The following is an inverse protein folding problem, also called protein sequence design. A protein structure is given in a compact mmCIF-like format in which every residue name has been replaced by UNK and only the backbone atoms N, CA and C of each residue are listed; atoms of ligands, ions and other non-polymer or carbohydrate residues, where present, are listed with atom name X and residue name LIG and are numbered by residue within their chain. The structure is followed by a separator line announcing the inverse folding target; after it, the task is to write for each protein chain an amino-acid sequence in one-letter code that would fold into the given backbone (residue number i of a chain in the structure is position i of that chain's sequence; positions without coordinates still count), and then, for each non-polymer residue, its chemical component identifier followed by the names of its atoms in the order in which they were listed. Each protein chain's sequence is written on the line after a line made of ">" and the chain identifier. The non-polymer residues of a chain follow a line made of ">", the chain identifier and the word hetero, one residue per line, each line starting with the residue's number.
data_IF_511193494494
#
_entry.id   IF_511193494494
#
_cell.length_a   1.000
_cell.length_b   1.000
_cell.length_c   1.000
_cell.angle_alpha   90.00
_cell.angle_beta   90.00
_cell.angle_gamma   90.00
#
_symmetry.space_group_name_H-M   'P 1'
#
loop_
_entity.id
_entity.type
_entity.pdbx_description
1 polymer ?
#
# COMPACT_ATOMS: atom_id res chain seq x y z
N UNK A 1 -37.19 -29.10 41.64
CA UNK A 1 -38.42 -29.24 39.96
C UNK A 1 -38.91 -28.02 40.19
N UNK A 2 -38.63 -27.41 38.91
CA UNK A 2 -39.55 -26.56 37.92
C UNK A 2 -38.70 -26.18 36.70
N UNK A 3 -39.59 -26.58 35.50
CA UNK A 3 -39.22 -26.42 34.10
C UNK A 3 -39.62 -24.95 33.42
N UNK A 4 -38.64 -24.57 33.22
CA UNK A 4 -39.27 -23.73 32.04
C UNK A 4 -38.61 -23.73 30.60
N UNK A 5 -38.72 -24.33 29.84
CA UNK A 5 -38.32 -24.23 28.38
C UNK A 5 -38.84 -23.19 27.89
N UNK A 6 -37.82 -22.08 26.99
CA UNK A 6 -38.24 -20.95 25.81
C UNK A 6 -37.36 -21.47 24.49
N UNK A 7 -38.02 -22.63 23.52
CA UNK A 7 -37.35 -22.63 22.41
C UNK A 7 -37.82 -21.09 21.59
N UNK A 8 -37.10 -20.39 20.70
CA UNK A 8 -37.50 -19.62 19.76
C UNK A 8 -36.16 -20.06 18.55
N UNK A 9 -36.67 -20.43 17.52
CA UNK A 9 -36.71 -20.74 16.25
C UNK A 9 -36.92 -19.48 15.29
N UNK A 10 -35.82 -18.78 15.08
CA UNK A 10 -36.28 -17.86 13.86
C UNK A 10 -35.85 -18.40 12.74
N UNK A 11 -36.66 -18.70 11.57
CA UNK A 11 -36.65 -19.16 10.23
C UNK A 11 -36.62 -18.04 9.55
N UNK A 12 -35.84 -18.25 8.71
CA UNK A 12 -35.31 -17.30 7.52
C UNK A 12 -35.42 -17.83 5.83
N UNK A 13 -36.08 -17.53 5.18
CA UNK A 13 -36.40 -18.21 3.87
C UNK A 13 -35.22 -18.40 2.66
N UNK A 14 -35.47 -19.26 1.95
CA UNK A 14 -34.70 -19.73 0.62
C UNK A 14 -35.29 -18.83 -0.41
N UNK A 15 -34.39 -17.85 -1.02
CA UNK A 15 -35.02 -17.73 -1.85
C UNK A 15 -34.32 -17.76 -2.94
N UNK A 16 -35.12 -18.53 -3.57
CA UNK A 16 -34.72 -19.09 -5.21
C UNK A 16 -35.18 -18.14 -6.12
N UNK A 17 -33.86 -18.05 -6.67
CA UNK A 17 -34.17 -17.30 -8.30
C UNK A 17 -34.29 -18.54 -9.05
N UNK A 18 -34.68 -18.19 -10.25
CA UNK A 18 -35.81 -19.02 -11.68
C UNK A 18 -34.82 -19.12 -12.43
N UNK A 19 -34.27 -19.94 -13.24
CA UNK A 19 -34.25 -20.43 -14.70
C UNK A 19 -34.88 -19.61 -15.86
N UNK A 20 -34.47 -19.05 -16.78
CA UNK A 20 -34.50 -19.29 -18.27
C UNK A 20 -33.43 -18.85 -18.82
N UNK A 21 -32.86 -19.87 -19.84
CA UNK A 21 -33.19 -20.94 -20.57
C UNK A 21 -33.45 -19.79 -22.08
N UNK A 22 -32.81 -19.47 -22.99
CA UNK A 22 -33.06 -19.41 -24.53
C UNK A 22 -31.55 -19.02 -25.31
N UNK A 23 -31.68 -19.98 -26.09
CA UNK A 23 -30.81 -20.23 -27.37
C UNK A 23 -31.29 -19.42 -28.71
N UNK A 24 -30.67 -18.86 -29.14
CA UNK A 24 -30.66 -18.58 -30.88
C UNK A 24 -29.56 -18.20 -31.51
N UNK A 25 -29.25 -18.54 -32.70
CA UNK A 25 -28.16 -18.51 -33.53
C UNK A 25 -28.33 -17.84 -34.51
N UNK A 26 -27.25 -17.23 -35.10
CA UNK A 26 -27.11 -16.87 -36.73
C UNK A 26 -25.83 -16.57 -36.53
N UNK A 27 -24.79 -17.36 -37.20
CA UNK A 27 -24.55 -17.26 -38.63
C UNK A 27 -23.11 -16.64 -39.67
N UNK A 28 -22.73 -16.93 -40.29
CA UNK A 28 -21.65 -16.19 -41.04
C UNK A 28 -21.96 -15.55 -42.13
N UNK A 29 -21.79 -14.69 -42.87
CA UNK A 29 -20.66 -14.88 -43.76
C UNK A 29 -20.92 -13.48 -44.22
N UNK A 30 -19.61 -13.00 -45.12
CA UNK A 30 -19.47 -12.67 -46.20
C UNK A 30 -18.30 -11.81 -46.21
N UNK A 31 -17.01 -11.90 -47.10
CA UNK A 31 -16.22 -11.48 -47.76
C UNK A 31 -17.02 -10.14 -48.74
N UNK A 32 -16.02 -8.89 -48.71
CA UNK A 32 -16.33 -7.91 -50.39
C UNK A 32 -14.84 -7.53 -50.25
N UNK A 33 -13.82 -8.14 -51.21
CA UNK A 33 -13.16 -7.42 -51.82
C UNK A 33 -13.89 -6.17 -52.92
N UNK A 34 -13.20 -5.28 -52.44
CA UNK A 34 -13.13 -4.02 -53.62
C UNK A 34 -11.37 -3.43 -53.67
N UNK A 35 -11.14 -4.62 -55.11
CA UNK A 35 -9.62 -3.96 -55.58
C UNK A 35 -10.04 -2.58 -56.26
N UNK A 36 -9.24 -1.91 -56.51
CA UNK A 36 -8.68 -1.18 -57.36
C UNK A 36 -7.34 -0.06 -57.43
N UNK A 37 -6.83 0.14 -58.30
CA UNK A 37 -5.06 0.49 -58.22
C UNK A 37 -4.58 1.19 -58.43
N UNK A 38 -3.18 0.88 -58.06
CA UNK A 38 -1.80 1.78 -59.20
C UNK A 38 -1.74 3.28 -59.01
N UNK A 39 -1.08 3.88 -57.55
CA UNK A 39 -0.10 4.66 -58.84
C UNK A 39 1.20 5.01 -57.82
N UNK A 40 2.14 4.19 -58.60
CA UNK A 40 3.46 4.32 -58.06
C UNK A 40 4.48 5.43 -58.67
N UNK A 41 5.11 6.23 -57.56
CA UNK A 41 6.07 7.20 -57.57
C UNK A 41 7.43 7.04 -56.49
N UNK A 42 8.55 6.11 -57.07
CA UNK A 42 9.63 6.07 -56.38
C UNK A 42 10.44 7.50 -56.64
N UNK A 43 11.13 7.68 -55.38
CA UNK A 43 12.44 8.59 -55.56
C UNK A 43 13.37 7.48 -54.77
N UNK A 44 14.85 7.89 -54.31
CA UNK A 44 15.90 7.09 -55.05
C UNK A 44 16.94 6.20 -54.35
N UNK A 45 17.55 5.52 -54.39
CA UNK A 45 18.73 4.68 -53.71
C UNK A 45 19.88 5.32 -53.55
N UNK A 46 20.63 5.54 -53.05
CA UNK A 46 21.45 6.06 -52.16
C UNK A 46 22.33 5.39 -51.28
N UNK A 47 23.70 4.43 -51.37
CA UNK A 47 24.68 4.24 -50.51
C UNK A 47 25.83 4.20 -51.08
N UNK A 48 26.86 4.23 -50.55
CA UNK A 48 27.25 4.61 -49.04
C UNK A 48 28.70 4.59 -49.42
N UNK A 49 29.39 5.64 -48.49
CA UNK A 49 30.67 5.57 -48.24
C UNK A 49 31.30 6.42 -47.17
N UNK A 50 31.93 5.59 -45.84
CA UNK A 50 33.36 5.74 -45.17
C UNK A 50 34.03 6.98 -44.51
N UNK A 51 34.02 7.35 -43.33
CA UNK A 51 35.10 7.44 -42.90
C UNK A 51 35.21 7.99 -41.25
N UNK A 52 35.76 7.19 -40.55
CA UNK A 52 35.98 7.28 -39.12
C UNK A 52 37.26 9.06 -39.07
N UNK A 53 37.64 9.73 -37.63
CA UNK A 53 37.49 9.05 -36.86
C UNK A 53 37.47 9.60 -35.51
N UNK A 54 37.26 9.12 -34.27
CA UNK A 54 37.42 9.35 -32.72
C UNK A 54 37.86 10.46 -32.81
N UNK A 55 37.11 11.25 -31.83
CA UNK A 55 37.31 12.43 -30.74
C UNK A 55 36.35 13.14 -29.76
N UNK A 56 36.93 12.88 -28.60
CA UNK A 56 36.79 13.55 -27.15
C UNK A 56 35.50 13.80 -26.78
N UNK A 57 34.65 12.59 -26.33
CA UNK A 57 33.74 12.72 -24.74
C UNK A 57 34.93 12.20 -23.88
N UNK A 58 36.19 13.57 -23.46
CA UNK A 58 36.33 13.71 -22.12
C UNK A 58 34.84 13.71 -21.43
N UNK A 59 34.76 12.63 -20.54
CA UNK A 59 33.12 13.10 -19.88
C UNK A 59 34.00 14.09 -18.32
N UNK A 60 33.94 15.46 -18.95
CA UNK A 60 34.46 16.68 -17.70
C UNK A 60 33.03 15.98 -16.38
N UNK A 61 33.84 14.81 -15.34
CA UNK A 61 33.09 15.19 -14.51
C UNK A 61 32.98 16.07 -13.66
N UNK A 62 31.67 17.09 -13.93
CA UNK A 62 31.30 17.79 -13.36
C UNK A 62 30.97 17.90 -11.81
N UNK A 63 31.92 17.49 -11.31
CA UNK A 63 32.02 17.51 -9.52
C UNK A 63 31.18 18.81 -9.66
N UNK A 64 29.83 18.53 -9.24
CA UNK A 64 29.00 19.48 -8.85
C UNK A 64 28.79 18.96 -7.02
N UNK A 65 29.85 19.58 -6.46
CA UNK A 65 29.64 20.07 -5.07
C UNK A 65 28.32 20.04 -4.54
N UNK A 66 27.75 18.92 -4.51
CA UNK A 66 25.90 19.12 -3.69
C UNK A 66 26.93 18.58 -2.50
N UNK A 67 26.81 19.36 -1.38
CA UNK A 67 26.66 18.74 -0.16
C UNK A 67 26.19 17.45 0.26
N UNK A 68 26.92 16.11 0.17
CA UNK A 68 26.45 14.96 0.43
C UNK A 68 25.88 14.72 1.25
N UNK A 69 24.99 14.75 1.38
CA UNK A 69 23.73 14.98 2.35
C UNK A 69 24.06 13.21 3.48
N UNK A 70 24.18 13.12 4.74
CA UNK A 70 25.43 12.48 5.32
C UNK A 70 24.29 10.99 5.40
N UNK A 71 22.87 11.04 4.50
CA UNK A 71 21.97 10.32 4.59
C UNK A 71 21.50 9.69 3.09
N UNK A 72 22.42 8.77 2.44
CA UNK A 72 21.73 8.98 0.64
C UNK A 72 20.05 8.68 1.13
N UNK A 73 19.10 8.86 0.25
CA UNK A 73 17.99 8.64 0.55
C UNK A 73 17.58 8.20 -1.11
N UNK A 74 16.75 7.22 -0.86
CA UNK A 74 16.56 6.19 -2.25
C UNK A 74 14.87 6.22 -2.33
N UNK A 75 14.51 5.82 -3.46
CA UNK A 75 12.59 6.27 -3.60
C UNK A 75 12.01 5.13 -3.85
N UNK A 76 11.12 5.02 -2.36
CA UNK A 76 10.81 3.28 -2.85
C UNK A 76 9.02 3.54 -3.37
N UNK A 77 8.70 3.06 -4.30
CA UNK A 77 7.39 2.89 -4.39
C UNK A 77 6.43 1.87 -3.61
N UNK A 78 5.50 2.78 -3.28
CA UNK A 78 4.61 1.96 -2.17
C UNK A 78 3.03 1.51 -2.82
N UNK A 79 2.30 0.38 -2.42
CA UNK A 79 1.09 -0.12 -2.59
C UNK A 79 0.20 -0.34 -1.53
N UNK A 80 -0.78 -0.19 -1.23
CA UNK A 80 -1.90 -0.79 -0.10
C UNK A 80 -2.69 -0.79 -0.78
N UNK A 81 -3.20 -1.65 -0.19
CA UNK A 81 -5.18 -1.93 0.00
C UNK A 81 -5.76 -0.91 0.70
N UNK A 82 -7.25 -0.79 0.61
CA UNK A 82 -8.37 -0.03 1.00
C UNK A 82 -8.15 -1.09 2.55
N UNK A 83 -8.80 -0.28 3.44
CA UNK A 83 -9.11 -1.74 4.69
C UNK A 83 -10.26 -1.47 4.47
N UNK A 84 -11.04 -2.61 4.93
CA UNK A 84 -12.54 -2.76 5.29
C UNK A 84 -13.53 -1.64 5.94
N UNK A 85 -14.54 -1.39 5.66
CA UNK A 85 -15.54 -0.30 6.06
C UNK A 85 -15.86 -0.95 7.29
N UNK A 86 -15.68 0.55 8.62
CA UNK A 86 -15.80 0.27 9.82
C UNK A 86 -14.82 -0.31 10.71
N UNK A 87 -13.63 -0.38 10.01
CA UNK A 87 -12.10 -0.87 10.68
C UNK A 87 -11.34 -0.02 10.93
N UNK A 88 -11.38 1.32 10.45
CA UNK A 88 -10.55 2.28 11.14
C UNK A 88 -11.53 3.61 10.82
N UNK A 89 -11.51 3.90 12.47
CA UNK A 89 -12.39 5.57 12.48
C UNK A 89 -11.95 6.61 11.89
N UNK A 90 -10.89 6.77 11.88
CA UNK A 90 -9.69 7.74 11.08
C UNK A 90 -9.78 7.66 9.38
N UNK A 91 -9.77 6.73 8.79
CA UNK A 91 -9.85 6.09 7.87
C UNK A 91 -11.55 6.78 7.05
N UNK A 92 -12.24 6.10 7.91
CA UNK A 92 -13.82 6.38 7.35
C UNK A 92 -14.16 7.84 8.06
N UNK A 93 -14.10 8.58 8.83
CA UNK A 93 -13.53 10.04 8.83
C UNK A 93 -13.06 10.70 7.62
N UNK A 94 -11.99 10.22 7.19
CA UNK A 94 -11.45 11.11 6.10
C UNK A 94 -12.09 10.92 4.89
N UNK A 95 -12.76 9.61 4.19
CA UNK A 95 -13.58 9.13 3.74
C UNK A 95 -15.28 10.08 3.57
N UNK A 96 -15.37 10.89 4.32
CA UNK A 96 -16.43 12.06 4.51
C UNK A 96 -15.74 13.46 3.78
N UNK A 97 -14.74 13.36 3.73
CA UNK A 97 -14.31 14.60 2.91
C UNK A 97 -13.44 14.37 1.58
N UNK A 98 -12.62 13.10 1.60
CA UNK A 98 -11.55 12.94 0.70
C UNK A 98 -11.89 11.70 -0.16
N UNK A 99 -11.88 11.60 -1.25
CA UNK A 99 -11.65 10.31 -2.19
C UNK A 99 -10.88 9.19 -1.03
N UNK A 100 -11.85 7.81 -1.10
CA UNK A 100 -11.11 6.75 0.05
C UNK A 100 -9.52 6.54 -0.56
N UNK A 101 -8.82 7.02 -2.06
CA UNK A 101 -7.74 6.62 -2.28
C UNK A 101 -6.86 7.79 -1.23
N UNK A 102 -7.39 8.89 -1.55
CA UNK A 102 -6.72 10.23 -0.93
C UNK A 102 -6.55 10.32 0.68
N UNK A 103 -7.33 9.60 1.22
CA UNK A 103 -7.62 9.45 2.36
C UNK A 103 -6.25 8.28 3.28
N UNK A 104 -6.17 7.37 1.85
CA UNK A 104 -5.16 6.25 2.61
C UNK A 104 -4.33 6.99 2.28
N UNK A 105 -3.75 7.47 1.41
CA UNK A 105 -2.37 8.25 1.13
C UNK A 105 -2.13 9.06 2.14
N UNK A 106 -3.26 10.23 2.97
CA UNK A 106 -2.82 10.96 4.17
C UNK A 106 -2.86 9.87 5.49
N UNK A 107 -3.52 9.01 5.21
CA UNK A 107 -2.78 8.16 6.94
C UNK A 107 -1.61 7.52 6.64
N UNK A 108 -1.28 7.01 5.52
CA UNK A 108 0.18 6.20 4.65
C UNK A 108 0.95 7.18 5.02
N UNK A 109 1.55 8.64 4.73
CA UNK A 109 1.98 9.31 4.76
C UNK A 109 2.20 9.44 6.68
N UNK A 110 1.68 9.69 7.60
CA UNK A 110 1.84 9.54 8.73
C UNK A 110 2.03 8.22 9.90
N UNK A 111 1.53 6.78 9.53
CA UNK A 111 2.12 5.65 9.66
C UNK A 111 3.24 5.39 9.43
N UNK A 112 4.16 6.11 7.83
CA UNK A 112 5.24 5.76 7.59
C UNK A 112 6.24 6.72 8.43
N UNK A 113 6.06 8.17 9.00
CA UNK A 113 6.67 8.32 9.88
C UNK A 113 6.95 7.89 11.57
N UNK A 114 5.89 7.47 12.01
CA UNK A 114 6.10 6.36 13.02
C UNK A 114 6.78 4.97 12.53
N UNK A 115 6.56 4.38 11.97
CA UNK A 115 7.00 2.95 11.14
C UNK A 115 8.69 3.24 10.99
N UNK A 116 9.25 4.41 10.19
CA UNK A 116 10.54 4.54 9.95
C UNK A 116 11.27 4.69 11.74
N UNK A 117 10.74 5.63 12.62
CA UNK A 117 11.34 5.64 13.93
C UNK A 117 11.30 4.10 14.78
N UNK A 118 10.41 3.09 14.29
CA UNK A 118 10.21 1.59 14.84
C UNK A 118 11.26 0.89 14.41
N UNK A 119 11.52 1.21 13.01
CA UNK A 119 12.74 0.53 11.89
C UNK A 119 13.71 0.59 12.31
N UNK A 120 14.47 2.16 12.42
CA UNK A 120 15.61 2.26 13.26
C UNK A 120 16.18 2.27 14.64
N UNK A 121 14.88 1.89 15.73
CA UNK A 121 15.27 1.32 17.02
C UNK A 121 15.28 -0.22 16.76
N UNK A 122 15.41 -0.90 16.00
CA UNK A 122 15.36 -2.42 15.75
C UNK A 122 14.12 -3.27 16.12
N UNK A 123 13.24 -2.17 16.71
CA UNK A 123 12.05 -2.99 17.25
C UNK A 123 10.92 -4.33 16.75
N UNK A 124 11.19 -4.58 15.95
CA UNK A 124 11.01 -5.29 14.83
C UNK A 124 10.29 -6.68 15.25
N UNK A 125 10.22 -6.40 16.82
CA UNK A 125 10.00 -8.03 17.19
C UNK A 125 8.60 -8.61 16.97
N UNK A 126 7.67 -7.18 17.10
CA UNK A 126 6.37 -8.25 17.04
C UNK A 126 5.66 -8.15 15.03
N UNK A 127 5.19 -9.24 14.85
CA UNK A 127 4.84 -9.19 13.62
C UNK A 127 3.69 -8.26 13.41
N UNK A 128 3.63 -7.36 12.46
CA UNK A 128 2.21 -6.44 12.32
C UNK A 128 1.00 -7.52 11.90
N UNK A 129 0.30 -7.14 12.38
CA UNK A 129 -1.79 -8.09 12.34
C UNK A 129 -1.82 -7.76 10.95
N UNK A 130 -2.44 -8.19 9.91
CA UNK A 130 -2.86 -7.78 8.56
C UNK A 130 -4.26 -7.78 9.16
N UNK A 131 -4.37 -6.33 8.23
CA UNK A 131 -5.65 -5.53 8.35
C UNK A 131 -6.55 -6.10 7.38
N UNK A 132 -7.87 -6.16 7.79
CA UNK A 132 -9.18 -6.80 6.31
C UNK A 132 -9.06 -5.57 5.50
N UNK A 133 -9.23 -6.06 4.27
CA UNK A 133 -9.33 -5.01 3.17
C UNK A 133 -10.26 -5.07 3.02
N UNK A 134 -10.91 -4.13 1.62
CA UNK A 134 -12.13 -4.11 1.08
C UNK A 134 -11.67 -4.62 -0.22
N UNK A 135 -13.67 -5.80 -0.44
CA UNK A 135 -13.47 -5.70 -1.74
C UNK A 135 -14.43 -5.31 -2.40
N UNK A 136 -14.24 -4.62 -4.02
CA UNK A 136 -13.35 -4.73 -5.20
C UNK A 136 -11.72 -4.50 -4.06
N UNK A 137 -10.71 -5.38 -4.50
CA UNK A 137 -9.58 -5.16 -4.31
C UNK A 137 -9.40 -3.55 -5.06
N UNK A 138 -9.22 -2.45 -4.40
CA UNK A 138 -8.90 -1.29 -4.45
C UNK A 138 -7.44 -0.88 -3.90
N UNK A 139 -6.69 -0.22 -4.92
CA UNK A 139 -5.13 0.08 -4.36
C UNK A 139 -5.11 1.22 -4.31
N UNK A 140 -4.60 1.92 -3.29
CA UNK A 140 -3.69 3.08 -3.06
C UNK A 140 -2.01 3.00 -3.47
N UNK A 141 -1.22 3.66 -4.51
CA UNK A 141 -0.24 3.59 -5.26
C UNK A 141 0.61 5.06 -4.67
N UNK A 142 1.79 5.03 -4.43
CA UNK A 142 2.20 6.08 -3.52
C UNK A 142 3.79 6.12 -3.58
N UNK A 143 4.53 6.84 -3.57
CA UNK A 143 6.38 7.12 -3.27
C UNK A 143 6.74 7.82 -2.74
N UNK A 144 7.88 7.10 -1.64
CA UNK A 144 8.61 8.34 -0.91
C UNK A 144 9.82 8.50 -1.12
N UNK A 145 10.36 9.10 -0.34
CA UNK A 145 12.19 9.22 -0.08
C UNK A 145 12.56 8.82 1.25
N UNK A 146 12.71 7.67 1.50
CA UNK A 146 13.65 7.10 2.51
C UNK A 146 14.90 6.46 2.71
N UNK A 147 15.43 6.98 4.01
CA UNK A 147 16.95 6.80 3.87
C UNK A 147 17.19 5.12 3.58
N UNK A 148 18.24 5.32 2.96
CA UNK A 148 19.01 3.97 2.72
C UNK A 148 18.72 2.92 3.84
N UNK A 149 19.56 3.46 4.81
CA UNK A 149 19.77 2.22 5.74
C UNK A 149 18.03 2.00 6.70
N UNK A 150 17.20 2.72 6.40
CA UNK A 150 15.89 2.47 7.25
C UNK A 150 15.35 1.48 6.04
N UNK A 151 15.91 1.59 4.56
CA UNK A 151 15.24 0.45 3.71
C UNK A 151 15.79 -0.75 3.74
N UNK A 152 17.33 -0.74 3.63
CA UNK A 152 18.05 -1.77 4.32
C UNK A 152 17.83 -3.19 5.37
N UNK A 153 17.06 -2.55 6.45
CA UNK A 153 16.99 -2.72 7.45
C UNK A 153 15.35 -3.78 7.13
N UNK A 154 14.62 -3.09 6.53
CA UNK A 154 13.18 -3.32 6.07
C UNK A 154 13.28 -4.80 5.00
N UNK A 155 14.08 -4.56 4.16
CA UNK A 155 14.36 -5.49 3.32
C UNK A 155 14.89 -6.97 4.26
N UNK A 156 15.88 -6.37 4.54
CA UNK A 156 16.39 -7.88 5.40
C UNK A 156 15.34 -8.26 6.71
N UNK A 157 14.05 -8.09 6.86
CA UNK A 157 13.25 -8.26 7.44
C UNK A 157 11.60 -8.67 6.74
N UNK A 158 11.42 -8.10 5.51
CA UNK A 158 10.35 -8.67 4.60
C UNK A 158 11.10 -9.37 3.13
N UNK A 159 12.18 -9.29 3.22
CA UNK A 159 13.06 -10.08 2.06
C UNK A 159 14.11 -10.55 2.14
N UNK A 160 14.47 -11.43 3.23
CA UNK A 160 15.65 -12.08 3.39
C UNK A 160 16.18 -13.28 2.73
N UNK A 161 15.68 -13.58 1.87
CA UNK A 161 16.35 -14.18 0.69
C UNK A 161 16.60 -13.35 -0.61
N UNK A 162 16.05 -12.30 -0.63
CA UNK A 162 16.44 -10.93 -1.66
C UNK A 162 15.82 -11.18 -3.34
N UNK A 163 14.32 -12.53 -2.85
CA UNK A 163 13.73 -13.35 -4.23
C UNK A 163 12.64 -12.08 -4.53
N UNK A 164 12.07 -11.28 -3.24
CA UNK A 164 10.98 -10.31 -3.92
C UNK A 164 11.03 -9.00 -4.28
N UNK A 165 10.12 -9.16 -5.75
CA UNK A 165 10.09 -8.12 -6.60
C UNK A 165 9.96 -6.36 -5.51
N UNK A 166 10.97 -5.60 -5.93
CA UNK A 166 10.78 -4.34 -5.10
C UNK A 166 9.09 -3.66 -5.19
N UNK A 167 8.15 -4.21 -6.24
CA UNK A 167 6.58 -3.69 -6.23
C UNK A 167 6.31 -4.84 -4.37
N UNK A 168 6.85 -5.78 -4.89
CA UNK A 168 5.94 -6.99 -3.69
C UNK A 168 6.54 -6.51 -2.19
N UNK A 169 7.63 -6.52 -2.38
CA UNK A 169 8.46 -5.27 -1.09
C UNK A 169 7.70 -4.16 -0.84
N UNK A 170 7.18 -3.25 -1.72
CA UNK A 170 6.76 -1.73 -1.25
C UNK A 170 5.00 -2.36 -1.29
N UNK A 171 4.41 -3.16 -1.58
CA UNK A 171 3.35 -3.71 -0.62
C UNK A 171 3.41 -3.98 0.71
N UNK A 172 4.38 -4.86 1.23
CA UNK A 172 4.29 -5.72 2.50
C UNK A 172 4.93 -4.43 2.81
N UNK A 173 5.71 -3.51 2.58
CA UNK A 173 6.37 -2.53 3.96
C UNK A 173 5.09 -1.61 3.96
N UNK A 174 4.00 -1.13 3.41
CA UNK A 174 2.78 -0.08 2.96
C UNK A 174 2.45 -1.14 3.85
N UNK A 175 1.65 -2.43 3.70
CA UNK A 175 0.49 -2.97 4.63
C UNK A 175 1.35 -2.87 5.72
N UNK A 176 2.17 -3.79 6.56
CA UNK A 176 2.75 -3.32 7.89
C UNK A 176 3.00 -1.86 8.60
N UNK A 177 3.39 -0.80 8.11
CA UNK A 177 2.96 0.89 8.32
C UNK A 177 1.80 0.79 8.80
N UNK A 178 0.20 1.03 7.60
CA UNK A 178 -0.77 0.61 8.18
C UNK A 178 -1.23 -0.04 9.13
N UNK A 179 -0.98 -1.58 8.89
CA UNK A 179 -1.40 -2.61 10.35
C UNK A 179 -0.69 -1.65 11.70
N UNK A 180 0.40 -1.60 11.81
CA UNK A 180 1.04 -0.74 12.73
C UNK A 180 -0.10 0.66 13.16
N UNK A 181 -0.40 1.76 12.38
CA UNK A 181 -1.13 2.37 12.23
C UNK A 181 -2.38 2.21 13.02
N UNK A 182 -2.88 1.03 12.50
CA UNK A 182 -4.62 0.73 12.67
C UNK A 182 -4.40 0.04 14.07
N UNK A 183 -3.11 -0.45 14.44
CA UNK A 183 -3.21 -1.23 15.95
C UNK A 183 -3.37 0.16 16.66
N UNK A 184 -2.41 1.24 16.37
CA UNK A 184 -2.01 1.69 17.28
C UNK A 184 -3.43 2.86 17.52
N UNK A 185 -4.24 3.03 16.30
CA UNK A 185 -5.57 4.08 16.51
C UNK A 185 -6.30 3.38 17.62
N UNK A 186 -6.52 1.74 17.41
CA UNK A 186 -7.49 1.03 18.40
C UNK A 186 -7.03 1.09 19.71
N UNK A 187 -5.57 0.78 19.70
CA UNK A 187 -5.31 1.51 21.43
C UNK A 187 -5.35 2.51 21.76
N UNK A 188 -6.03 3.77 21.30
CA UNK A 188 -6.19 4.86 21.59
C UNK A 188 -4.80 5.82 21.65
N UNK A 189 -4.06 5.72 21.46
CA UNK A 189 -2.35 6.04 20.97
C UNK A 189 -1.93 6.99 20.02
N UNK A 190 -3.33 6.62 19.13
CA UNK A 190 -3.03 7.82 17.89
C UNK A 190 -2.93 9.20 18.06
N UNK A 191 -2.90 9.77 19.16
CA UNK A 191 -3.14 11.37 19.54
C UNK A 191 -1.78 11.60 20.57
N UNK A 192 -0.90 10.49 20.64
CA UNK A 192 -0.10 10.36 21.95
C UNK A 192 1.24 10.84 21.01
N UNK A 193 2.52 11.59 20.85
CA UNK A 193 3.77 12.01 20.23
C UNK A 193 4.17 10.89 21.06
N UNK A 194 4.96 9.98 19.70
CA UNK A 194 6.28 8.99 20.82
C UNK A 194 7.41 9.48 20.91
N UNK A 195 7.28 10.36 22.41
CA UNK A 195 8.77 11.41 22.47
C UNK A 195 8.17 12.22 23.60
N UNK A 196 7.68 11.37 24.75
CA UNK A 196 7.58 11.67 26.29
C UNK A 196 6.95 10.26 27.21
N UNK A 197 8.21 9.60 27.38
CA UNK A 197 7.85 8.39 28.56
C UNK A 197 8.28 9.82 29.80
N UNK A 198 6.84 10.35 30.20
CA UNK A 198 7.47 10.76 31.32
C UNK A 198 6.87 10.26 32.30
N UNK A 199 8.02 9.55 33.61
CA UNK A 199 7.52 8.69 34.48
C UNK A 199 6.24 9.25 34.89
N UNK A 200 5.08 7.97 34.98
CA UNK A 200 4.06 7.61 35.57
C UNK A 200 4.41 6.44 37.04
N UNK A 201 5.65 6.62 38.07
CA UNK A 201 5.13 6.11 38.75
C UNK A 201 4.60 6.79 39.81
N UNK A 202 4.12 6.16 40.99
CA UNK A 202 3.51 6.83 42.36
C UNK A 202 2.26 7.70 41.73
N UNK A 203 0.79 7.38 41.89
CA UNK A 203 -0.20 8.17 42.88
C UNK A 203 -1.54 6.48 42.94
N UNK A 204 -1.32 5.26 43.69
CA UNK A 204 -2.08 4.43 43.56
C UNK A 204 -1.72 3.74 45.23
N UNK A 205 -2.18 4.30 46.77
CA UNK A 205 -1.60 3.89 48.07
C UNK A 205 -1.94 4.63 48.90
N UNK A 206 -3.38 5.18 49.37
CA UNK A 206 -3.93 5.32 50.68
C UNK A 206 -5.26 5.37 50.74
N UNK A 207 -6.05 4.25 50.81
CA UNK A 207 -7.08 4.05 51.60
C UNK A 207 -7.16 4.06 52.81
N UNK A 208 -7.90 4.78 53.26
CA UNK A 208 -7.56 5.13 55.01
C UNK A 208 -8.96 4.67 55.66
N UNK A 209 -8.75 3.17 56.33
CA UNK A 209 -9.40 2.92 57.42
C UNK A 209 -10.58 3.61 58.07
N UNK A 210 -11.85 3.40 57.64
CA UNK A 210 -12.87 4.54 59.02
C UNK A 210 -13.11 3.26 59.93
N UNK A 211 -12.82 2.90 60.65
CA UNK A 211 -13.60 1.90 62.05
C UNK A 211 -14.90 2.86 62.38
N UNK A 212 -15.97 2.25 63.03
CA UNK A 212 -17.08 2.34 63.41
C UNK A 212 -17.15 0.99 64.08
#
# INVERSE_FOLDING_TARGET
>A
MDVVFRKLTNSRPAVRLTSASAQQRGAMTTLSAAMMPLEQVAPPIVKPEVSSPASSEERTIVLSSKWAEPYPKVQVFLSAALPAPGFSSGFDGLCGQYRRTKALQMILRRAFDDYEVMLLSASLIKPVTPYPIEEPLSLALTSRMMPRRVVEIALAHFDPWGVESMRAFGRKLASAALGMFFENERKGIGDVPIGVELDRADVAGMNVTRRS
#
